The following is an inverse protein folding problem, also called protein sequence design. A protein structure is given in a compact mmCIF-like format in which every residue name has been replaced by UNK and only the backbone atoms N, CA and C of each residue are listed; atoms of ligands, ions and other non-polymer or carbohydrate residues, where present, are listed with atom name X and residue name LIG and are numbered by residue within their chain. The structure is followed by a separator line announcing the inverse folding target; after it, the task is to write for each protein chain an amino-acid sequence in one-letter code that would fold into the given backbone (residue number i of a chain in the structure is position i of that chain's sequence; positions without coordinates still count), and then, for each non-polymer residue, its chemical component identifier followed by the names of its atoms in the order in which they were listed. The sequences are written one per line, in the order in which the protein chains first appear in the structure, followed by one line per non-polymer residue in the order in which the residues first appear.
data_IF_311714918238
#
_entry.id   IF_311714918238
#
_cell.length_a   1.000
_cell.length_b   1.000
_cell.length_c   1.000
_cell.angle_alpha   90.00
_cell.angle_beta   90.00
_cell.angle_gamma   90.00
#
_symmetry.space_group_name_H-M   'P 1'
#
loop_
_entity.id
_entity.type
_entity.pdbx_description
1 polymer ?
#
# COMPACT_ATOMS: atom_id res chain seq x y z
N UNK A 1 58.78 -10.99 9.90
CA UNK A 1 58.19 -10.47 9.86
C UNK A 1 58.57 -9.45 9.12
N UNK A 2 58.55 -8.62 7.89
CA UNK A 2 59.15 -7.27 7.84
C UNK A 2 58.25 -6.20 8.50
N UNK A 3 59.04 -5.41 8.84
CA UNK A 3 58.14 -4.10 10.02
C UNK A 3 56.77 -3.21 8.73
N UNK A 4 57.49 -3.09 7.68
CA UNK A 4 56.57 -2.32 6.73
C UNK A 4 55.15 -2.84 6.60
N UNK A 5 55.24 -4.56 6.65
CA UNK A 5 54.17 -5.24 6.28
C UNK A 5 53.30 -5.52 7.29
N UNK A 6 53.88 -5.51 8.34
CA UNK A 6 52.81 -5.66 9.65
C UNK A 6 52.34 -4.19 9.79
N UNK A 7 52.86 -3.24 9.69
CA UNK A 7 52.25 -1.80 9.73
C UNK A 7 51.16 -1.70 8.61
N UNK A 8 51.66 -1.71 7.56
CA UNK A 8 50.44 -1.71 6.20
C UNK A 8 49.24 -2.99 7.08
N UNK A 9 49.42 -3.69 7.33
CA UNK A 9 48.53 -5.02 7.75
C UNK A 9 47.63 -4.31 8.98
N UNK A 10 48.50 -3.85 10.08
CA UNK A 10 47.30 -2.93 11.09
C UNK A 10 46.84 -1.77 10.67
N UNK A 11 47.65 -0.94 9.83
CA UNK A 11 46.86 0.37 9.20
C UNK A 11 45.25 -0.37 8.62
N UNK A 12 45.42 -1.30 7.97
CA UNK A 12 44.25 -2.06 6.77
C UNK A 12 43.39 -2.60 7.39
N UNK A 13 43.64 -3.26 8.81
CA UNK A 13 42.78 -3.42 9.51
C UNK A 13 41.80 -3.10 10.53
N UNK A 14 42.72 -1.83 11.06
CA UNK A 14 42.06 -0.40 11.29
C UNK A 14 41.02 0.31 10.90
N UNK A 15 41.10 0.30 9.31
CA UNK A 15 40.46 0.63 8.20
C UNK A 15 39.56 0.20 7.91
N UNK A 16 39.62 -1.17 7.93
CA UNK A 16 38.32 -2.06 7.80
C UNK A 16 37.10 -1.71 8.12
N UNK A 17 36.03 -1.34 6.70
CA UNK A 17 34.23 -0.87 6.98
C UNK A 17 33.64 -1.76 6.76
N UNK A 18 32.43 -1.61 7.41
CA UNK A 18 30.96 -2.42 6.76
C UNK A 18 31.04 -1.87 5.64
N UNK A 19 30.95 -3.41 4.70
CA UNK A 19 30.62 -2.89 3.67
C UNK A 19 31.41 -2.21 2.29
N UNK A 20 32.66 -2.00 2.66
CA UNK A 20 33.61 -1.43 1.88
C UNK A 20 33.59 -2.19 0.69
N UNK A 21 34.56 -1.80 -0.51
CA UNK A 21 35.06 -1.84 -2.08
C UNK A 21 34.77 -2.89 -1.99
N UNK A 22 36.06 -3.67 -1.16
CA UNK A 22 35.84 -5.00 -1.19
C UNK A 22 35.21 -5.80 -0.96
N UNK A 23 34.04 -5.68 -0.08
CA UNK A 23 32.94 -6.40 0.68
C UNK A 23 31.91 -5.82 0.12
N UNK A 24 30.77 -5.43 -0.84
CA UNK A 24 29.86 -4.61 -0.65
C UNK A 24 28.77 -5.43 -0.23
N UNK A 25 28.53 -7.00 0.07
CA UNK A 25 27.43 -7.42 0.08
C UNK A 25 27.49 -8.03 1.47
N UNK A 26 28.50 -7.36 2.48
CA UNK A 26 29.14 -8.33 3.17
C UNK A 26 27.82 -7.93 4.62
N UNK A 27 27.63 -8.88 5.62
CA UNK A 27 26.54 -9.26 6.27
C UNK A 27 27.12 -8.94 7.95
N UNK A 28 26.39 -7.97 8.64
CA UNK A 28 26.83 -7.73 9.48
C UNK A 28 28.05 -8.61 10.75
N UNK A 29 27.72 -10.09 10.83
CA UNK A 29 28.38 -11.01 10.92
C UNK A 29 29.61 -10.89 10.93
N UNK A 30 29.49 -11.33 9.26
CA UNK A 30 30.86 -11.38 8.36
C UNK A 30 31.85 -10.81 8.54
N UNK A 31 31.50 -8.96 8.93
CA UNK A 31 32.41 -8.12 9.34
C UNK A 31 33.30 -7.90 10.53
N UNK A 32 31.96 -8.62 11.52
CA UNK A 32 32.31 -8.32 12.67
C UNK A 32 33.30 -9.24 12.22
N UNK A 33 33.41 -11.15 12.43
CA UNK A 33 34.35 -11.59 12.06
C UNK A 33 35.67 -11.23 11.18
N UNK A 34 35.57 -10.72 10.02
CA UNK A 34 36.45 -10.39 9.43
C UNK A 34 37.36 -9.53 9.80
N UNK A 35 36.95 -8.21 10.59
CA UNK A 35 37.53 -7.21 11.21
C UNK A 35 38.28 -7.85 11.80
N UNK A 36 38.20 -8.51 13.53
CA UNK A 36 38.04 -9.51 14.65
C UNK A 36 39.04 -10.06 14.06
N UNK A 37 39.37 -11.14 12.60
CA UNK A 37 40.37 -11.68 12.77
C UNK A 37 41.95 -10.67 11.79
N UNK A 38 41.24 -9.29 11.20
CA UNK A 38 42.25 -8.63 11.06
C UNK A 38 43.16 -7.91 12.15
N UNK A 39 42.27 -7.51 13.30
CA UNK A 39 42.64 -7.07 14.59
C UNK A 39 43.53 -7.71 15.05
N UNK A 40 43.45 -9.07 15.32
CA UNK A 40 43.82 -10.21 16.08
C UNK A 40 45.19 -10.80 15.70
N UNK A 41 45.31 -10.58 14.71
CA UNK A 41 46.82 -11.28 13.89
C UNK A 41 47.88 -10.92 14.29
N UNK A 42 47.97 -9.23 14.94
CA UNK A 42 49.30 -8.45 15.04
C UNK A 42 49.00 -7.97 16.52
N UNK A 43 48.09 -8.69 17.71
CA UNK A 43 48.02 -7.49 18.66
C UNK A 43 47.19 -8.24 19.32
N UNK A 44 47.48 -8.50 20.63
CA UNK A 44 46.47 -9.11 21.98
C UNK A 44 45.80 -7.82 22.27
N UNK A 45 43.85 -7.92 22.02
CA UNK A 45 42.88 -7.26 22.44
C UNK A 45 42.50 -7.63 23.51
N UNK A 46 41.80 -7.34 24.27
CA UNK A 46 40.78 -7.63 25.07
C UNK A 46 39.13 -7.80 24.62
N UNK A 47 38.41 -8.48 25.11
CA UNK A 47 36.86 -8.32 24.36
C UNK A 47 36.73 -7.07 24.47
N UNK A 48 36.64 -6.28 25.28
CA UNK A 48 36.18 -4.87 25.45
C UNK A 48 36.93 -4.04 24.10
N UNK A 49 38.08 -3.86 24.14
CA UNK A 49 39.40 -3.11 23.47
C UNK A 49 38.55 -3.68 22.17
N UNK A 50 38.27 -5.13 21.81
CA UNK A 50 38.11 -5.32 20.54
C UNK A 50 36.60 -4.70 20.38
N UNK A 51 35.97 -4.79 20.54
CA UNK A 51 34.21 -4.97 20.28
C UNK A 51 34.16 -3.01 20.23
N UNK A 52 34.96 -2.56 21.17
CA UNK A 52 34.91 -1.11 21.20
C UNK A 52 35.56 -0.72 19.45
N UNK A 53 36.70 -0.96 19.18
CA UNK A 53 37.53 -0.73 17.98
C UNK A 53 36.20 -1.37 16.71
N UNK A 54 35.85 -2.59 16.67
CA UNK A 54 34.89 -2.88 15.78
C UNK A 54 33.65 -1.84 15.60
N UNK A 55 33.26 -1.83 16.62
CA UNK A 55 31.78 -0.70 16.87
C UNK A 55 32.37 0.94 16.33
N UNK A 56 33.60 1.27 16.26
CA UNK A 56 34.29 2.85 15.93
C UNK A 56 34.25 2.72 14.53
N UNK A 57 34.07 2.01 13.97
CA UNK A 57 34.09 1.69 12.58
C UNK A 57 32.96 1.00 11.32
N UNK A 58 32.30 0.55 12.33
CA UNK A 58 30.71 0.18 12.17
C UNK A 58 30.05 1.54 12.06
N UNK A 59 28.49 1.10 10.78
CA UNK A 59 27.98 2.51 10.84
C UNK A 59 27.45 2.75 11.93
N UNK A 60 27.15 4.26 11.98
CA UNK A 60 26.38 4.78 13.44
C UNK A 60 25.11 4.28 13.99
N UNK A 61 24.36 3.76 13.01
CA UNK A 61 23.17 3.17 13.83
C UNK A 61 23.98 2.39 13.99
N UNK A 62 24.34 1.32 14.16
CA UNK A 62 24.99 0.24 14.91
C UNK A 62 24.45 0.54 16.50
N UNK A 63 25.17 1.68 17.13
CA UNK A 63 25.26 1.95 18.22
C UNK A 63 23.67 2.29 18.84
N UNK A 64 22.89 2.38 18.32
CA UNK A 64 21.16 2.12 18.90
C UNK A 64 20.69 0.56 19.46
N UNK A 65 21.51 -0.20 18.86
CA UNK A 65 21.35 -0.99 19.06
C UNK A 65 22.28 -1.91 19.88
N UNK A 66 23.89 -1.76 19.42
CA UNK A 66 24.54 -2.13 20.50
C UNK A 66 25.05 -1.29 21.04
N UNK A 67 25.00 -1.90 22.55
CA UNK A 67 25.75 -0.74 24.11
C UNK A 67 27.00 -1.50 24.20
N UNK A 68 28.19 -1.07 23.84
CA UNK A 68 29.30 -1.44 23.84
C UNK A 68 29.84 -1.04 25.54
N UNK A 69 28.78 -0.53 26.48
CA UNK A 69 29.60 0.25 27.79
C UNK A 69 28.62 -1.71 28.59
N UNK A 70 27.61 -2.04 28.00
CA UNK A 70 27.16 -3.71 28.41
C UNK A 70 27.59 -4.47 27.78
N UNK A 71 28.10 -4.74 26.46
CA UNK A 71 28.38 -5.69 26.30
C UNK A 71 30.23 -5.60 25.73
N UNK A 72 30.41 -6.69 26.67
CA UNK A 72 31.92 -6.43 26.97
C UNK A 72 32.63 -8.11 26.72
N UNK A 73 31.97 -9.01 26.20
CA UNK A 73 32.17 -10.13 26.01
C UNK A 73 32.08 -10.73 24.54
N UNK A 74 32.87 -11.23 23.89
CA UNK A 74 32.83 -11.85 22.40
C UNK A 74 31.55 -12.01 22.10
N UNK A 75 31.19 -13.40 23.11
CA UNK A 75 30.19 -14.34 22.66
C UNK A 75 28.71 -13.23 22.44
N UNK A 76 28.50 -12.43 23.94
CA UNK A 76 27.18 -11.70 24.07
C UNK A 76 27.06 -10.74 23.34
N UNK A 77 28.62 -10.41 22.16
CA UNK A 77 28.68 -9.33 21.08
C UNK A 77 28.12 -10.02 19.88
N UNK A 78 28.60 -11.36 19.60
CA UNK A 78 27.96 -12.17 18.51
C UNK A 78 26.62 -12.16 18.56
N UNK A 79 26.12 -13.14 19.60
CA UNK A 79 24.46 -12.63 19.91
C UNK A 79 23.82 -11.45 19.66
N UNK A 80 24.21 -10.73 20.04
CA UNK A 80 23.25 -9.00 19.74
C UNK A 80 23.50 -8.81 18.22
N UNK A 81 24.76 -9.19 17.60
CA UNK A 81 25.00 -9.06 16.04
C UNK A 81 23.67 -9.48 15.45
N UNK A 82 23.68 -11.20 15.93
CA UNK A 82 22.78 -12.20 15.46
C UNK A 82 21.26 -11.95 15.32
N UNK A 83 21.18 -11.50 16.16
CA UNK A 83 19.82 -10.80 16.93
C UNK A 83 19.29 -9.72 16.27
N UNK A 84 20.05 -8.72 15.76
CA UNK A 84 19.89 -7.17 15.20
C UNK A 84 20.03 -7.17 13.87
N UNK A 85 20.67 -8.40 13.61
CA UNK A 85 21.22 -8.05 12.12
C UNK A 85 20.35 -7.64 11.07
N UNK A 86 18.92 -8.04 10.97
CA UNK A 86 18.15 -7.23 10.11
C UNK A 86 17.84 -5.57 10.45
N UNK A 87 18.23 -5.48 11.42
CA UNK A 87 17.87 -3.67 11.73
C UNK A 87 19.47 -3.10 11.74
N UNK A 88 20.49 -3.98 11.58
CA UNK A 88 22.10 -3.21 11.68
C UNK A 88 22.30 -3.36 9.94
N UNK A 89 21.67 -4.12 9.08
CA UNK A 89 21.11 -3.95 7.46
C UNK A 89 20.56 -2.73 7.11
N UNK A 90 19.82 -2.76 7.39
CA UNK A 90 18.55 -1.31 7.31
C UNK A 90 18.99 -0.34 7.91
N UNK A 91 20.07 0.65 7.01
CA UNK A 91 20.13 1.98 7.49
C UNK A 91 19.20 2.97 7.36
N UNK A 92 18.34 3.35 8.30
CA UNK A 92 17.07 4.38 7.52
C UNK A 92 17.72 5.43 7.01
N UNK A 93 18.73 5.76 6.57
CA UNK A 93 19.25 6.36 5.78
C UNK A 93 19.22 6.41 4.52
N UNK A 94 18.78 5.41 3.55
CA UNK A 94 17.76 5.07 2.48
C UNK A 94 16.98 6.95 2.25
N UNK A 95 16.07 7.25 3.57
CA UNK A 95 15.21 8.28 4.12
C UNK A 95 16.47 9.61 3.58
N UNK A 96 17.85 9.63 3.76
CA UNK A 96 18.15 10.71 3.79
C UNK A 96 18.79 11.02 2.26
N UNK A 97 18.55 9.91 1.04
CA UNK A 97 19.14 10.40 -0.35
C UNK A 97 17.56 10.69 -0.77
N UNK A 98 16.41 10.48 -0.05
CA UNK A 98 15.31 10.70 -0.58
C UNK A 98 15.03 12.25 0.11
N UNK A 99 15.20 12.60 1.42
CA UNK A 99 15.25 13.98 2.06
C UNK A 99 16.02 14.94 1.14
N UNK A 100 17.47 14.69 0.52
CA UNK A 100 18.38 15.33 -0.50
C UNK A 100 17.95 15.46 -1.57
N UNK A 101 17.13 14.61 -2.29
CA UNK A 101 16.65 15.10 -3.44
C UNK A 101 15.07 15.63 -3.51
N UNK A 102 14.49 15.65 -1.96
CA UNK A 102 13.47 16.47 -1.80
C UNK A 102 13.94 17.92 -1.93
N UNK A 103 15.39 17.97 -0.88
CA UNK A 103 15.36 19.25 -0.50
C UNK A 103 16.33 20.15 -2.22
N UNK A 104 16.50 19.07 -2.25
CA UNK A 104 17.31 19.68 -4.27
C UNK A 104 16.34 19.88 -5.51
N UNK A 105 15.43 19.62 -5.22
CA UNK A 105 13.77 19.34 -5.69
C UNK A 105 13.45 20.90 -5.55
N UNK A 106 13.22 20.96 -3.78
CA UNK A 106 12.61 22.81 -3.45
C UNK A 106 13.63 23.75 -3.34
N UNK A 107 15.42 23.50 -3.89
CA UNK A 107 15.88 24.11 -3.99
C UNK A 107 15.28 24.54 -5.64
N UNK A 108 15.81 23.80 -6.58
CA UNK A 108 15.08 24.39 -8.03
C UNK A 108 13.82 24.79 -7.98
N UNK A 109 12.81 24.42 -7.31
CA UNK A 109 11.65 25.24 -7.50
C UNK A 109 11.77 26.61 -7.07
N UNK A 110 12.43 27.16 -5.67
CA UNK A 110 12.75 28.38 -5.35
C UNK A 110 13.60 29.19 -6.54
N UNK A 111 14.44 28.47 -6.91
CA UNK A 111 15.50 29.44 -8.15
C UNK A 111 14.59 28.98 -8.85
N UNK A 112 13.99 28.53 -9.58
CA UNK A 112 12.81 28.90 -10.82
C UNK A 112 11.90 30.15 -10.23
N UNK A 113 11.34 30.07 -8.91
CA UNK A 113 10.50 31.30 -8.69
C UNK A 113 11.36 32.82 -8.87
N UNK A 114 12.54 33.02 -8.69
CA UNK A 114 13.50 33.50 -8.56
C UNK A 114 13.88 34.02 -10.21
N UNK A 115 13.89 33.18 -10.71
CA UNK A 115 14.90 33.73 -12.18
C UNK A 115 13.52 34.24 -12.99
N UNK A 116 12.12 33.83 -12.52
CA UNK A 116 11.00 34.09 -13.37
C UNK A 116 10.42 35.81 -13.18
N UNK A 117 11.07 36.64 -12.67
CA UNK A 117 10.64 37.75 -12.31
C UNK A 117 11.42 38.67 -13.01
N UNK A 118 12.54 37.96 -13.92
CA UNK A 118 13.60 38.89 -15.37
C UNK A 118 13.14 38.46 -16.60
N UNK A 119 12.22 37.46 -16.94
CA UNK A 119 11.81 36.66 -18.02
C UNK A 119 10.90 37.26 -18.24
N UNK A 120 10.24 38.65 -19.15
CA UNK A 120 9.09 39.51 -19.80
C UNK A 120 8.94 38.67 -21.14
N UNK A 121 8.03 38.21 -21.50
CA UNK A 121 7.33 37.75 -22.56
C UNK A 121 7.20 35.82 -23.45
N UNK A 122 6.61 35.33 -22.76
CA UNK A 122 5.80 34.35 -23.13
C UNK A 122 4.63 33.93 -22.27
N UNK A 123 3.38 33.89 -22.77
CA UNK A 123 1.99 32.91 -22.77
C UNK A 123 1.82 32.90 -21.58
N UNK A 124 0.57 34.19 -20.91
CA UNK A 124 -0.64 33.76 -20.00
C UNK A 124 -1.36 32.99 -20.54
N UNK A 125 -0.56 31.33 -19.57
CA UNK A 125 -1.55 30.74 -19.27
C UNK A 125 -1.35 30.13 -17.61
N UNK A 126 -1.64 31.32 -17.38
CA UNK A 126 -1.86 30.67 -15.98
C UNK A 126 -2.79 29.75 -15.54
N UNK A 127 -2.10 28.70 -15.27
CA UNK A 127 -2.54 27.36 -14.73
C UNK A 127 -3.07 27.74 -13.14
N UNK A 128 -3.69 28.55 -12.95
CA UNK A 128 -4.31 28.87 -12.27
C UNK A 128 -4.46 27.13 -11.05
N UNK A 129 -3.96 27.20 -9.73
CA UNK A 129 -3.93 25.36 -9.21
C UNK A 129 -5.51 26.03 -8.46
N UNK A 130 -6.69 25.84 -10.07
CA UNK A 130 -8.07 25.48 -9.77
C UNK A 130 -7.79 24.40 -8.19
N UNK A 131 -8.02 24.07 -7.16
CA UNK A 131 -8.33 23.43 -6.49
C UNK A 131 -9.45 22.17 -7.25
N UNK A 132 -8.73 21.16 -7.49
CA UNK A 132 -10.27 20.09 -8.80
C UNK A 132 -11.29 20.22 -7.33
N UNK A 133 -13.03 20.46 -8.46
CA UNK A 133 -13.87 20.44 -8.08
C UNK A 133 -13.98 19.12 -7.11
N UNK A 134 -14.80 19.21 -6.01
CA UNK A 134 -15.68 18.42 -5.32
C UNK A 134 -16.13 17.38 -5.96
N UNK A 135 -15.38 15.59 -5.94
CA UNK A 135 -16.39 14.59 -7.36
C UNK A 135 -15.49 14.73 -8.37
N UNK A 136 -13.92 15.54 -8.92
CA UNK A 136 -13.34 15.29 -9.80
C UNK A 136 -12.69 13.85 -9.46
N UNK A 137 -12.32 12.81 -10.50
CA UNK A 137 -11.65 12.05 -10.25
C UNK A 137 -10.79 11.73 -11.54
N UNK A 138 -9.78 11.13 -11.72
CA UNK A 138 -8.79 10.62 -13.41
C UNK A 138 -9.90 10.49 -14.10
N UNK A 139 -10.32 9.47 -13.67
CA UNK A 139 -11.02 8.30 -14.86
C UNK A 139 -12.69 8.68 -14.70
N UNK A 140 -13.04 9.96 -14.56
CA UNK A 140 -14.24 10.71 -15.07
C UNK A 140 -14.68 10.75 -16.69
N UNK A 141 -15.38 9.74 -17.30
CA UNK A 141 -15.93 9.93 -18.49
C UNK A 141 -16.25 11.37 -18.80
N UNK A 142 -15.98 11.24 -20.00
CA UNK A 142 -16.39 12.68 -20.51
C UNK A 142 -18.13 12.70 -20.57
N UNK A 143 -18.63 13.56 -20.72
CA UNK A 143 -20.17 13.87 -21.16
C UNK A 143 -20.99 13.28 -22.17
N UNK A 144 -21.61 12.01 -22.37
CA UNK A 144 -21.60 11.80 -23.61
C UNK A 144 -22.99 12.16 -24.12
N UNK A 145 -23.51 13.55 -23.97
CA UNK A 145 -24.90 14.42 -24.41
C UNK A 145 -23.53 15.42 -24.33
N UNK A 146 -24.47 17.12 -24.86
CA UNK A 146 -24.00 18.04 -25.34
C UNK A 146 -24.53 19.08 -24.02
N UNK A 147 -23.62 19.97 -23.54
CA UNK A 147 -23.87 20.82 -22.58
C UNK A 147 -25.34 21.46 -22.23
N UNK A 148 -26.25 21.08 -21.33
CA UNK A 148 -27.50 21.33 -21.18
C UNK A 148 -27.64 22.34 -19.88
N UNK A 149 -27.70 23.57 -19.94
CA UNK A 149 -27.50 24.86 -18.70
C UNK A 149 -29.08 24.72 -18.54
N UNK A 150 -30.36 24.35 -19.44
CA UNK A 150 -31.96 24.51 -19.39
C UNK A 150 -32.49 23.89 -18.34
N UNK A 151 -31.68 23.14 -17.62
CA UNK A 151 -32.44 22.24 -16.39
C UNK A 151 -31.68 23.01 -15.49
N UNK A 152 -32.02 23.56 -14.07
CA UNK A 152 -31.31 24.21 -13.06
C UNK A 152 -31.75 22.64 -12.04
N UNK A 153 -31.14 22.63 -10.70
CA UNK A 153 -31.78 21.65 -9.93
C UNK A 153 -32.42 22.90 -8.92
N UNK A 154 -33.12 21.95 -8.29
CA UNK A 154 -33.61 22.52 -6.55
C UNK A 154 -32.16 22.98 -5.86
N UNK A 155 -32.06 23.88 -5.23
CA UNK A 155 -31.10 24.67 -3.91
C UNK A 155 -30.02 25.05 -4.65
N UNK A 156 -29.38 24.88 -3.88
CA UNK A 156 -27.75 24.92 -4.48
C UNK A 156 -27.22 24.21 -5.80
N UNK A 157 -26.65 24.70 -6.74
CA UNK A 157 -26.27 23.52 -8.21
C UNK A 157 -24.84 23.84 -7.57
N UNK A 158 -24.32 22.25 -8.54
CA UNK A 158 -22.79 21.91 -8.23
C UNK A 158 -21.92 23.09 -8.66
N UNK A 159 -22.37 24.41 -9.29
CA UNK A 159 -21.67 25.37 -9.24
C UNK A 159 -21.23 26.15 -8.22
N UNK A 160 -22.49 26.09 -7.36
CA UNK A 160 -22.41 26.89 -5.91
C UNK A 160 -21.73 26.38 -4.86
N UNK A 161 -21.76 24.56 -5.09
CA UNK A 161 -21.04 23.66 -3.89
C UNK A 161 -19.53 23.71 -4.35
N UNK A 162 -19.12 24.20 -5.45
CA UNK A 162 -17.79 24.47 -6.09
C UNK A 162 -17.72 22.53 -6.30
N UNK A 163 -18.88 21.72 -7.31
CA UNK A 163 -18.25 20.24 -7.76
C UNK A 163 -18.67 20.17 -8.68
N UNK A 164 -17.91 18.85 -9.17
CA UNK A 164 -17.54 18.71 -10.47
C UNK A 164 -19.04 19.10 -11.38
N UNK A 165 -18.69 19.01 -12.86
CA UNK A 165 -20.22 19.22 -13.30
C UNK A 165 -20.89 17.89 -13.69
N UNK A 166 -21.98 18.05 -14.17
CA UNK A 166 -22.86 16.97 -14.44
C UNK A 166 -22.07 16.15 -15.23
N UNK A 167 -22.14 14.91 -14.81
CA UNK A 167 -21.10 13.38 -16.23
C UNK A 167 -22.01 12.86 -16.78
N UNK A 168 -23.83 13.27 -17.24
CA UNK A 168 -23.72 13.07 -18.34
C UNK A 168 -23.72 13.99 -19.63
N UNK A 169 -24.13 15.45 -19.14
CA UNK A 169 -24.04 16.55 -19.83
C UNK A 169 -22.73 17.78 -19.98
N UNK A 170 -22.30 17.43 -18.57
CA UNK A 170 -21.12 18.92 -18.05
C UNK A 170 -21.79 19.86 -17.96
N UNK A 171 -22.98 20.02 -17.43
CA UNK A 171 -23.66 21.32 -16.99
C UNK A 171 -23.24 21.71 -15.50
N UNK A 172 -22.87 22.75 -14.74
CA UNK A 172 -22.64 23.04 -13.43
C UNK A 172 -23.95 23.30 -12.81
N UNK A 173 -25.49 23.81 -13.59
CA UNK A 173 -26.42 24.05 -13.41
C UNK A 173 -27.50 23.31 -12.76
N UNK A 174 -27.15 21.64 -13.30
CA UNK A 174 -27.76 20.90 -12.03
C UNK A 174 -27.01 19.95 -12.11
N UNK A 175 -27.76 18.70 -10.84
CA UNK A 175 -26.73 17.52 -10.03
C UNK A 175 -26.82 16.31 -11.29
N UNK A 176 -26.33 14.88 -11.14
CA UNK A 176 -26.62 13.79 -12.24
C UNK A 176 -27.88 13.42 -11.86
N UNK A 177 -28.51 13.28 -10.88
CA UNK A 177 -30.02 12.82 -10.62
C UNK A 177 -31.07 13.58 -11.52
N UNK A 178 -30.77 14.87 -11.42
CA UNK A 178 -31.69 16.04 -12.27
C UNK A 178 -31.55 16.25 -13.93
N UNK A 179 -30.85 15.56 -13.99
CA UNK A 179 -30.35 15.80 -15.97
C UNK A 179 -31.36 14.79 -16.47
N UNK A 180 -31.77 15.01 -17.36
CA UNK A 180 -32.94 14.84 -18.32
C UNK A 180 -32.10 13.24 -18.89
N UNK A 181 -30.50 12.92 -18.77
CA UNK A 181 -30.10 12.17 -19.81
C UNK A 181 -29.65 10.53 -18.74
N UNK A 182 -30.47 11.23 -17.54
CA UNK A 182 -29.70 10.24 -16.42
C UNK A 182 -30.38 8.65 -16.48
N UNK A 183 -31.29 9.05 -16.59
CA UNK A 183 -31.99 7.42 -16.73
C UNK A 183 -31.58 6.98 -18.29
N UNK A 184 -31.06 7.32 -19.33
CA UNK A 184 -30.39 6.72 -20.42
C UNK A 184 -29.25 6.27 -20.10
N UNK A 185 -28.36 7.09 -19.39
CA UNK A 185 -26.84 6.56 -19.17
C UNK A 185 -26.47 6.13 -17.49
N UNK A 186 -27.83 5.50 -17.20
CA UNK A 186 -27.56 4.96 -16.03
C UNK A 186 -27.12 3.83 -15.95
N UNK A 187 -27.27 2.78 -16.69
CA UNK A 187 -26.47 1.47 -17.26
C UNK A 187 -25.32 1.45 -17.29
N UNK A 188 -24.49 2.62 -18.28
CA UNK A 188 -22.98 2.36 -18.68
C UNK A 188 -22.06 2.95 -17.33
N UNK A 189 -22.87 4.09 -16.75
CA UNK A 189 -22.10 4.40 -15.79
C UNK A 189 -22.29 3.28 -14.72
N UNK A 190 -23.68 2.69 -13.71
CA UNK A 190 -23.12 1.49 -13.12
C UNK A 190 -22.03 0.65 -13.46
N UNK A 191 -22.37 0.02 -15.00
CA UNK A 191 -20.64 -0.23 -14.88
C UNK A 191 -19.64 -0.04 -14.62
N UNK A 192 -19.33 1.02 -14.82
CA UNK A 192 -17.88 1.55 -14.74
C UNK A 192 -18.06 2.01 -12.57
N UNK A 193 -18.60 2.03 -12.18
CA UNK A 193 -18.43 2.21 -10.78
C UNK A 193 -17.77 1.26 -10.11
N UNK A 194 -19.25 -0.23 -10.90
CA UNK A 194 -18.52 -1.58 -9.84
C UNK A 194 -16.94 -1.72 -9.92
N UNK A 195 -16.35 -1.62 -10.84
CA UNK A 195 -14.62 -1.47 -11.01
C UNK A 195 -13.82 -0.61 -10.34
N UNK A 196 -14.81 0.60 -9.96
CA UNK A 196 -13.61 1.88 -9.32
C UNK A 196 -12.96 1.67 -8.34
N UNK A 197 -11.98 2.53 -8.32
CA UNK A 197 -10.91 2.13 -7.21
C UNK A 197 -11.55 2.86 -5.70
N UNK A 198 -10.77 2.98 -4.87
CA UNK A 198 -11.21 3.65 -3.50
C UNK A 198 -11.00 4.81 -3.66
N UNK A 199 -10.07 5.37 -4.14
CA UNK A 199 -9.98 6.62 -3.97
C UNK A 199 -11.34 7.66 -5.14
N UNK A 200 -12.01 6.88 -6.23
CA UNK A 200 -13.19 7.13 -6.73
C UNK A 200 -14.07 7.07 -6.23
N UNK A 201 -14.59 5.95 -5.15
CA UNK A 201 -15.16 5.96 -4.52
C UNK A 201 -15.44 6.85 -3.52
N UNK A 202 -14.70 7.58 -3.00
CA UNK A 202 -14.14 8.74 -2.34
C UNK A 202 -14.92 9.99 -2.86
N UNK A 203 -14.15 10.36 -4.11
CA UNK A 203 -14.98 11.07 -4.93
C UNK A 203 -16.24 11.26 -5.24
N UNK A 204 -16.76 10.03 -5.73
CA UNK A 204 -18.14 9.86 -5.76
C UNK A 204 -19.03 10.06 -4.33
N UNK A 205 -18.68 9.65 -3.37
CA UNK A 205 -19.27 9.79 -2.33
C UNK A 205 -19.49 11.63 -1.90
N UNK A 206 -18.39 11.77 -1.53
CA UNK A 206 -18.39 13.38 -1.35
C UNK A 206 -19.47 14.27 -2.36
N UNK A 207 -18.81 13.94 -3.26
CA UNK A 207 -20.23 14.67 -4.46
C UNK A 207 -21.56 14.22 -4.09
N UNK A 208 -21.94 12.98 -3.62
CA UNK A 208 -23.37 13.11 -3.59
C UNK A 208 -23.60 13.32 -2.13
N UNK A 209 -22.86 13.60 -1.15
CA UNK A 209 -23.34 13.98 0.01
C UNK A 209 -23.38 15.66 -0.30
N UNK A 210 -22.70 16.63 -1.08
CA UNK A 210 -22.73 17.61 -1.50
C UNK A 210 -24.04 17.70 -2.40
N UNK A 211 -24.91 17.19 -2.84
CA UNK A 211 -26.00 17.07 -3.94
C UNK A 211 -27.21 17.13 -2.66
N UNK A 212 -27.12 15.60 -1.83
CA UNK A 212 -27.77 15.42 -0.70
C UNK A 212 -28.02 16.38 0.76
N UNK A 213 -26.66 17.32 0.67
CA UNK A 213 -27.00 18.63 1.32
C UNK A 213 -27.65 19.69 0.57
N UNK A 214 -27.51 19.68 -0.76
CA UNK A 214 -28.29 20.74 -1.40
C UNK A 214 -29.60 20.17 -1.63
N UNK A 215 -29.90 19.84 -1.03
CA UNK A 215 -31.73 19.06 -1.60
C UNK A 215 -32.44 19.04 0.17
N UNK A 216 -31.57 18.92 1.53
CA UNK A 216 -31.70 18.93 2.35
C UNK A 216 -32.06 20.65 2.63
N UNK A 217 -30.66 21.19 2.36
CA UNK A 217 -30.82 23.01 2.56
C UNK A 217 -32.26 23.60 1.54
N UNK A 218 -33.02 22.50 0.47
CA UNK A 218 -33.56 23.43 -0.70
C UNK A 218 -35.14 22.94 0.23
N UNK A 219 -35.01 22.15 0.99
CA UNK A 219 -36.22 21.29 1.86
C UNK A 219 -36.85 22.11 3.04
N UNK A 220 -36.28 22.86 3.58
CA UNK A 220 -36.33 23.76 5.06
C UNK A 220 -37.68 24.51 4.60
N UNK A 221 -38.60 24.45 3.87
CA UNK A 221 -39.99 24.91 4.02
C UNK A 221 -41.25 24.31 4.26
N UNK A 222 -41.14 22.86 4.00
CA UNK A 222 -42.62 21.82 4.60
C UNK A 222 -41.91 20.84 5.18
N UNK A 223 -42.81 20.85 6.41
CA UNK A 223 -42.97 19.39 7.59
C UNK A 223 -42.06 19.16 7.77
N UNK A 224 -41.61 18.39 9.30
CA UNK A 224 -41.50 17.73 9.68
C UNK A 224 -42.13 16.99 10.10
N UNK A 225 -42.18 15.36 9.64
CA UNK A 225 -42.54 14.51 9.88
C UNK A 225 -41.17 13.31 10.39
N UNK A 226 -41.39 12.88 11.83
CA UNK A 226 -40.92 12.28 12.56
C UNK A 226 -40.55 10.54 12.28
N UNK A 227 -39.69 10.19 11.88
CA UNK A 227 -39.53 8.97 11.33
C UNK A 227 -39.09 7.74 12.72
N UNK A 228 -39.65 7.62 13.26
CA UNK A 228 -39.73 6.56 14.52
C UNK A 228 -38.79 5.81 14.23
N UNK A 229 -37.73 5.07 15.25
CA UNK A 229 -36.73 4.47 14.96
C UNK A 229 -37.38 2.99 15.70
N UNK A 230 -37.17 2.10 14.67
CA UNK A 230 -37.43 0.67 14.72
C UNK A 230 -36.48 -0.22 15.11
N UNK A 231 -36.11 0.16 16.41
CA UNK A 231 -35.56 -1.21 17.29
C UNK A 231 -35.72 -2.37 16.62
N UNK A 232 -34.92 -2.82 16.30
CA UNK A 232 -34.87 -4.59 15.81
C UNK A 232 -34.59 -5.57 15.97
N UNK A 233 -33.50 -5.42 17.48
CA UNK A 233 -32.83 -6.45 18.04
C UNK A 233 -33.80 -7.10 18.34
N UNK A 234 -34.27 -8.98 17.70
CA UNK A 234 -34.53 -9.83 17.72
C UNK A 234 -33.49 -11.19 17.58
N UNK A 235 -32.90 -12.06 18.37
CA UNK A 235 -31.88 -12.40 18.15
C UNK A 235 -32.33 -14.10 17.82
N UNK A 236 -31.67 -14.57 16.99
CA UNK A 236 -32.02 -15.27 15.76
C UNK A 236 -31.64 -17.24 17.10
N UNK A 237 -33.34 -17.76 16.99
CA UNK A 237 -33.15 -18.91 17.76
C UNK A 237 -32.88 -19.79 17.30
N UNK A 238 -32.08 -21.24 18.26
CA UNK A 238 -31.85 -21.70 17.32
C UNK A 238 -32.22 -22.93 17.05
N UNK A 239 -32.69 -23.71 15.46
CA UNK A 239 -33.36 -25.05 15.10
C UNK A 239 -32.27 -26.01 15.80
N UNK A 240 -32.19 -26.74 16.93
CA UNK A 240 -31.68 -28.22 17.25
C UNK A 240 -32.52 -28.70 17.93
N UNK A 241 -33.05 -30.03 17.52
CA UNK A 241 -33.62 -31.37 18.10
C UNK A 241 -35.51 -31.30 18.33
N UNK A 242 -35.94 -32.41 17.43
CA UNK A 242 -36.92 -33.14 17.73
C UNK A 242 -36.36 -33.80 16.39
N UNK A 243 -36.13 -35.28 16.93
CA UNK A 243 -36.15 -36.17 16.31
C UNK A 243 -37.16 -37.23 17.12
N UNK A 244 -38.08 -37.97 15.93
CA UNK A 244 -38.34 -39.32 16.82
C UNK A 244 -39.40 -39.56 15.72
N UNK A 245 -38.74 -40.75 15.15
CA UNK A 245 -39.55 -42.05 14.35
C UNK A 245 -40.69 -41.73 13.38
N UNK A 246 -40.73 -42.62 12.24
CA UNK A 246 -41.44 -43.12 11.59
C UNK A 246 -40.88 -44.09 10.17
N UNK A 247 -41.38 -45.59 10.79
CA UNK A 247 -40.50 -46.40 10.19
C UNK A 247 -41.25 -46.94 8.53
N UNK A 248 -40.17 -47.07 7.60
CA UNK A 248 -40.89 -47.27 6.60
C UNK A 248 -41.73 -48.83 6.47
N UNK A 249 -42.86 -48.74 5.74
CA UNK A 249 -43.64 -50.11 5.25
C UNK A 249 -43.65 -50.48 3.78
N UNK A 250 -43.26 -51.84 3.00
CA UNK A 250 -42.46 -52.40 2.09
C UNK A 250 -43.72 -52.37 0.87
N UNK A 251 -43.48 -52.29 -0.32
CA UNK A 251 -44.01 -53.13 -1.14
C UNK A 251 -45.03 -53.27 -2.36
N UNK A 252 -44.03 -52.90 -3.41
CA UNK A 252 -45.19 -53.85 -4.67
C UNK A 252 -44.52 -53.21 -5.79
N UNK A 253 -43.60 -54.59 -6.56
CA UNK A 253 -43.78 -55.13 -7.60
C UNK A 253 -43.98 -53.93 -9.00
N UNK A 254 -42.98 -54.07 -10.22
CA UNK A 254 -42.42 -54.95 -10.52
C UNK A 254 -42.70 -54.37 -12.40
N UNK A 255 -42.30 -54.45 -13.45
CA UNK A 255 -41.24 -56.04 -13.92
C UNK A 255 -40.79 -55.08 -15.86
N UNK A 256 -39.82 -55.44 -15.89
CA UNK A 256 -39.18 -56.29 -16.58
C UNK A 256 -37.68 -55.67 -17.34
N UNK A 257 -36.55 -56.42 -17.15
CA UNK A 257 -35.75 -57.15 -18.68
C UNK A 257 -35.05 -56.62 -19.48
N UNK A 258 -34.09 -56.71 -20.15
CA UNK A 258 -33.33 -57.43 -19.89
C UNK A 258 -31.56 -57.55 -20.48
N UNK A 259 -30.85 -58.07 -20.31
CA UNK A 259 -29.34 -58.21 -20.56
C UNK A 259 -28.59 -57.45 -21.75
N UNK A 260 -27.16 -57.13 -21.28
CA UNK A 260 -26.28 -58.67 -21.17
C UNK A 260 -24.57 -57.80 -21.25
N UNK A 261 -23.69 -58.42 -20.70
CA UNK A 261 -22.37 -58.63 -21.02
C UNK A 261 -21.42 -57.07 -20.73
N UNK A 262 -20.69 -57.00 -19.77
CA UNK A 262 -19.33 -58.14 -19.75
C UNK A 262 -18.42 -57.74 -20.89
N UNK A 263 -17.23 -57.52 -20.61
CA UNK A 263 -16.60 -57.80 -19.32
C UNK A 263 -15.17 -56.87 -19.98
N UNK A 264 -14.06 -56.47 -19.43
CA UNK A 264 -12.35 -56.69 -19.18
C UNK A 264 -11.64 -55.81 -19.96
N UNK A 265 -10.33 -55.44 -19.63
CA UNK A 265 -9.70 -55.86 -18.98
C UNK A 265 -8.53 -54.77 -18.56
N UNK A 266 -7.90 -54.54 -17.78
CA UNK A 266 -6.27 -54.43 -17.90
C UNK A 266 -5.30 -53.80 -18.55
N UNK A 267 -4.26 -52.97 -17.96
CA UNK A 267 -3.10 -52.95 -16.89
C UNK A 267 -1.97 -52.25 -17.32
N UNK A 268 -1.18 -51.36 -16.85
CA UNK A 268 0.41 -50.91 -17.19
C UNK A 268 0.41 -50.03 -16.44
N UNK A 269 0.98 -50.58 -15.32
CA UNK A 269 1.78 -50.01 -14.34
C UNK A 269 3.68 -50.32 -14.67
N UNK A 270 4.42 -49.69 -14.22
CA UNK A 270 5.04 -49.51 -13.84
C UNK A 270 6.65 -48.94 -14.27
N UNK A 271 7.71 -48.22 -13.94
CA UNK A 271 8.44 -47.88 -12.55
C UNK A 271 9.41 -47.10 -12.85
N UNK A 272 9.49 -46.19 -11.90
CA UNK A 272 11.25 -45.17 -11.54
C UNK A 272 12.30 -46.31 -10.78
N UNK A 273 13.55 -46.23 -10.94
CA UNK A 273 14.77 -46.27 -11.00
C UNK A 273 15.90 -45.61 -10.81
N UNK A 274 16.91 -45.38 -9.76
CA UNK A 274 18.06 -44.48 -9.32
C UNK A 274 19.03 -45.35 -9.88
N UNK A 275 20.18 -44.34 -9.65
CA UNK A 275 21.65 -44.77 -9.78
C UNK A 275 22.26 -44.80 -10.93
N UNK A 276 23.22 -43.68 -11.06
CA UNK A 276 25.20 -43.64 -11.31
C UNK A 276 25.41 -42.57 -11.14
#
# INVERSE_FOLDING_TARGET
MNRTFMERNKADALHARFRDKNHPHEMPEEYVIRKMEALTILSDWTDSELITEIMNSAPEHWALYIDTSVVTTWDDFLDKVAWHEEKLLHNEVSGTSDIQRQLNEMKSMLKRLENSKHSGRTAVRAHQAASKPVGWHKNNPAPPYPKDDSTVSKGKTPKDKKARPCRHCGSLMHWDRDCKHAKQNARAVRSHMAEASEDEWAAQDAYEDLCDDAYLEGSDSESEEEASEQDFHEPLRPLAASADAYIPASAQQGSEGEATGSESDLAGKTEETTEI
#
